data_IF_853906734083
#
_entry.id   IF_853906734083
#
_cell.length_a   1.000
_cell.length_b   1.000
_cell.length_c   1.000
_cell.angle_alpha   90.00
_cell.angle_beta   90.00
_cell.angle_gamma   90.00
#
_symmetry.space_group_name_H-M   'P 1'
#
loop_
_entity.id
_entity.type
_entity.pdbx_description
1 polymer ?
#
# COMPACT_ATOMS: atom_id res chain seq x y z
N UNK A 1 1.56 7.39 -24.58
CA UNK A 1 0.84 6.53 -23.53
C UNK A 1 1.58 7.30 -22.02
N UNK A 2 1.46 8.55 -21.48
CA UNK A 2 2.33 9.12 -20.19
C UNK A 2 2.01 7.95 -19.15
N UNK A 3 3.22 7.75 -18.92
CA UNK A 3 3.96 6.24 -17.83
C UNK A 3 2.47 6.70 -16.68
N UNK A 4 1.80 5.97 -16.32
CA UNK A 4 1.08 6.10 -15.30
C UNK A 4 2.01 5.78 -13.67
N UNK A 5 2.51 6.58 -13.19
CA UNK A 5 3.11 6.26 -11.46
C UNK A 5 2.16 4.74 -10.87
N UNK A 6 3.25 4.14 -10.18
CA UNK A 6 3.17 2.90 -9.61
C UNK A 6 2.12 3.31 -8.59
N UNK A 7 1.11 3.09 -7.93
CA UNK A 7 -0.18 3.05 -7.04
C UNK A 7 0.85 3.10 -6.14
N UNK A 8 0.22 3.88 -4.65
CA UNK A 8 0.48 3.53 -3.82
C UNK A 8 -0.97 4.12 -2.53
N UNK A 9 -0.73 3.61 -1.20
CA UNK A 9 -1.50 3.97 -0.53
C UNK A 9 -2.64 5.56 -0.15
N UNK A 10 -1.90 6.54 -0.86
CA UNK A 10 -2.45 7.95 -1.19
C UNK A 10 -2.94 7.77 -2.48
N UNK A 11 -2.85 7.07 -3.51
CA UNK A 11 -3.25 6.99 -5.05
C UNK A 11 -4.79 7.37 -4.64
N UNK A 12 -5.75 7.89 -5.34
CA UNK A 12 -7.45 7.47 -5.37
C UNK A 12 -7.66 6.27 -5.69
N UNK A 13 -6.89 5.57 -6.96
CA UNK A 13 -7.77 4.11 -7.11
C UNK A 13 -7.86 3.47 -5.73
N UNK A 14 -6.38 3.33 -5.31
CA UNK A 14 -6.20 2.74 -3.85
C UNK A 14 -7.41 3.12 -2.33
N UNK A 15 -7.45 4.13 -2.36
CA UNK A 15 -8.41 5.21 -1.90
C UNK A 15 -9.30 4.24 -2.42
N UNK A 16 -10.33 4.57 -3.52
CA UNK A 16 -11.81 4.28 -3.80
C UNK A 16 -11.94 2.79 -3.27
N UNK A 17 -10.80 1.64 -3.77
CA UNK A 17 -10.83 0.03 -3.06
C UNK A 17 -10.84 0.33 -1.77
N UNK A 18 -10.27 0.69 -0.72
CA UNK A 18 -10.50 0.83 0.69
C UNK A 18 -11.48 1.13 1.04
N UNK A 19 -11.88 2.23 0.82
CA UNK A 19 -13.37 2.88 0.93
C UNK A 19 -14.60 1.92 0.34
N UNK A 20 -14.80 1.08 -0.83
CA UNK A 20 -15.48 0.40 -1.59
C UNK A 20 -15.37 -0.90 -0.19
N UNK A 21 -14.21 -1.53 0.14
CA UNK A 21 -14.04 -2.41 1.50
C UNK A 21 -14.70 -1.92 2.62
N UNK A 22 -14.75 -0.97 3.16
CA UNK A 22 -14.92 -0.10 4.51
C UNK A 22 -16.69 0.14 4.64
N UNK A 23 -17.27 0.30 3.48
CA UNK A 23 -18.90 1.15 3.29
C UNK A 23 -19.44 0.03 3.95
N UNK A 24 -19.45 -1.26 3.45
CA UNK A 24 -20.49 -2.22 4.05
C UNK A 24 -20.67 -2.64 5.65
N UNK A 25 -19.34 -2.34 6.26
CA UNK A 25 -19.12 -2.71 7.54
C UNK A 25 -19.79 -1.25 8.33
N UNK A 26 -19.34 -0.04 7.89
CA UNK A 26 -19.83 1.58 8.10
C UNK A 26 -21.78 1.41 7.70
N UNK A 27 -21.65 1.12 6.77
CA UNK A 27 -23.44 0.96 6.36
C UNK A 27 -24.42 -0.02 7.88
N UNK A 28 -23.79 -1.16 8.17
CA UNK A 28 -24.28 -1.92 8.77
C UNK A 28 -24.33 -0.95 10.30
N UNK A 29 -23.41 -0.51 10.59
CA UNK A 29 -23.36 0.37 12.00
C UNK A 29 -24.51 1.42 12.07
N UNK A 30 -24.21 2.34 10.83
CA UNK A 30 -24.98 3.51 10.27
C UNK A 30 -26.97 2.54 10.51
N UNK A 31 -27.21 1.15 10.32
CA UNK A 31 -27.82 0.57 9.95
C UNK A 31 -28.83 1.04 8.96
N UNK A 32 -28.11 0.84 8.19
CA UNK A 32 -28.61 2.14 6.62
C UNK A 32 -27.99 0.96 5.25
N UNK A 33 -28.37 0.74 3.85
CA UNK A 33 -27.90 0.50 2.74
C UNK A 33 -26.07 1.12 2.85
N UNK A 34 -25.22 0.34 1.97
CA UNK A 34 -24.30 0.70 1.23
C UNK A 34 -24.88 1.95 0.80
N UNK A 35 -24.56 3.18 0.48
CA UNK A 35 -25.10 4.37 0.01
C UNK A 35 -23.97 5.09 -0.35
N UNK A 36 -23.74 6.61 -1.18
CA UNK A 36 -22.64 7.06 -1.98
C UNK A 36 -22.48 7.89 -0.98
N UNK A 37 -23.14 8.37 0.08
CA UNK A 37 -22.74 9.27 1.29
C UNK A 37 -21.55 8.62 1.90
N UNK A 38 -21.76 7.22 2.63
CA UNK A 38 -20.85 6.43 3.34
C UNK A 38 -19.89 6.56 2.56
N UNK A 39 -19.90 6.00 1.29
CA UNK A 39 -18.29 6.28 0.52
C UNK A 39 -17.69 7.58 0.61
N UNK A 40 -18.40 8.48 -0.52
CA UNK A 40 -17.56 9.53 -0.40
C UNK A 40 -16.98 10.34 0.73
N UNK A 41 -17.87 10.25 1.99
CA UNK A 41 -17.37 10.09 3.56
C UNK A 41 -15.72 9.32 3.80
N UNK A 42 -16.10 7.94 3.41
CA UNK A 42 -14.64 6.77 3.80
C UNK A 42 -13.69 7.35 2.26
N UNK A 43 -14.05 8.14 1.50
CA UNK A 43 -12.72 8.44 0.23
C UNK A 43 -12.60 9.87 1.11
N UNK A 44 -12.70 10.68 1.21
CA UNK A 44 -12.70 11.95 1.72
C UNK A 44 -12.04 11.35 3.63
N UNK A 45 -12.17 10.64 4.25
CA UNK A 45 -11.56 10.72 5.77
C UNK A 45 -10.25 9.72 4.98
N UNK A 46 -10.04 8.77 4.26
CA UNK A 46 -8.43 8.40 4.02
C UNK A 46 -7.71 8.74 3.46
N UNK A 47 -8.06 10.18 2.87
CA UNK A 47 -7.06 10.79 2.43
C UNK A 47 -6.25 11.29 3.02
N UNK A 48 -6.93 11.77 4.69
CA UNK A 48 -5.85 12.21 5.71
C UNK A 48 -5.03 10.83 6.46
N UNK A 49 -5.53 9.69 6.32
CA UNK A 49 -4.34 8.99 7.09
C UNK A 49 -5.66 7.50 7.35
N UNK A 50 -5.36 6.33 8.07
CA UNK A 50 -5.61 5.35 8.23
C UNK A 50 -5.95 5.23 9.85
N UNK A 51 -5.48 5.81 10.77
CA UNK A 51 -6.06 6.04 12.16
C UNK A 51 -7.29 6.45 12.38
N UNK A 52 -8.04 4.89 13.05
CA UNK A 52 -9.28 5.02 13.56
C UNK A 52 -10.13 5.92 14.24
N UNK A 53 -9.49 6.47 15.32
CA UNK A 53 -10.10 7.81 15.34
C UNK A 53 -9.68 8.63 14.87
N UNK A 54 -9.05 9.15 14.20
CA UNK A 54 -9.19 10.38 13.50
C UNK A 54 -10.18 10.32 11.91
N UNK A 55 -10.41 9.61 11.26
CA UNK A 55 -11.14 8.39 10.22
C UNK A 55 -12.61 9.09 10.95
N UNK A 56 -13.04 8.39 12.32
CA UNK A 56 -14.05 8.63 12.73
C UNK A 56 -14.64 10.20 13.18
N UNK A 57 -13.60 10.70 13.12
CA UNK A 57 -13.43 12.57 13.62
C UNK A 57 -13.76 13.33 12.01
N UNK A 58 -13.00 12.50 10.92
CA UNK A 58 -12.99 12.95 9.94
C UNK A 58 -14.80 13.02 9.27
N UNK A 59 -15.38 11.60 9.62
CA UNK A 59 -16.55 10.96 9.51
C UNK A 59 -17.92 12.10 10.20
N UNK A 60 -17.37 12.61 11.98
CA UNK A 60 -17.95 13.53 12.60
C UNK A 60 -18.35 15.05 12.13
N UNK A 61 -17.40 15.55 11.56
CA UNK A 61 -16.47 16.81 11.06
C UNK A 61 -17.41 17.13 9.78
N UNK A 62 -17.32 16.49 8.93
CA UNK A 62 -18.11 16.18 7.20
C UNK A 62 -19.17 15.64 7.33
N UNK A 63 -19.71 14.56 8.15
CA UNK A 63 -21.19 13.98 7.74
C UNK A 63 -22.14 13.79 8.86
N UNK A 64 -22.06 14.74 10.04
CA UNK A 64 -23.11 14.51 11.21
C UNK A 64 -23.02 13.19 11.62
N UNK A 65 -22.14 12.88 11.57
CA UNK A 65 -21.77 11.11 11.75
C UNK A 65 -21.03 11.28 13.44
N UNK A 66 -22.04 10.82 14.91
CA UNK A 66 -22.02 10.58 16.03
C UNK A 66 -20.60 9.86 16.20
N UNK A 67 -19.46 10.12 16.31
CA UNK A 67 -18.86 8.76 16.27
C UNK A 67 -18.85 8.03 17.40
N UNK A 68 -18.65 6.64 17.89
CA UNK A 68 -18.78 6.08 18.89
C UNK A 68 -17.65 4.92 18.80
N UNK A 69 -17.68 4.28 20.08
CA UNK A 69 -16.21 3.54 20.55
C UNK A 69 -16.69 2.32 18.87
N UNK A 70 -17.39 1.77 18.81
CA UNK A 70 -18.16 0.51 17.70
C UNK A 70 -16.96 1.05 16.64
N UNK A 71 -17.67 2.33 15.87
CA UNK A 71 -17.21 2.93 14.90
C UNK A 71 -15.71 2.88 14.88
N UNK A 72 -15.10 3.42 16.18
CA UNK A 72 -13.30 3.36 16.29
C UNK A 72 -13.07 2.33 15.99
N UNK A 73 -13.49 1.22 16.36
CA UNK A 73 -13.18 -0.09 15.68
C UNK A 73 -13.00 -0.67 14.90
N UNK A 74 -14.34 -0.08 14.02
CA UNK A 74 -14.25 -1.13 12.54
C UNK A 74 -13.11 -0.06 11.74
N UNK A 75 -13.06 1.35 11.91
CA UNK A 75 -11.84 2.06 11.68
C UNK A 75 -10.80 1.72 11.77
N UNK A 76 -10.31 0.97 12.91
CA UNK A 76 -8.92 0.35 13.38
C UNK A 76 -8.34 -0.33 12.10
N UNK A 77 -9.49 -1.40 11.62
CA UNK A 77 -8.86 -2.12 10.61
C UNK A 77 -8.66 -1.52 9.11
N UNK A 78 -8.87 -0.21 8.59
CA UNK A 78 -8.72 0.72 7.66
C UNK A 78 -7.20 0.62 7.36
N UNK A 79 -5.84 0.58 8.48
CA UNK A 79 -4.51 0.55 8.10
C UNK A 79 -4.26 -0.87 6.89
N UNK A 80 -5.01 -1.71 7.40
CA UNK A 80 -4.79 -3.05 6.71
C UNK A 80 -5.42 -3.16 5.15
N UNK A 81 -6.36 -2.92 5.36
CA UNK A 81 -7.61 -2.91 4.31
C UNK A 81 -6.86 -1.72 3.15
N UNK A 82 -6.06 -0.63 3.29
CA UNK A 82 -5.78 0.13 2.69
C UNK A 82 -4.12 -0.62 2.11
N UNK A 83 -3.57 -1.38 3.02
CA UNK A 83 -2.38 -1.81 2.53
C UNK A 83 -2.79 -3.35 1.63
N UNK A 84 -3.69 -3.82 1.97
CA UNK A 84 -4.33 -4.84 0.64
C UNK A 84 -4.74 -4.18 -0.53
N UNK A 85 -5.62 -2.74 -0.25
CA UNK A 85 -6.12 -2.23 -1.93
C UNK A 85 -4.95 -1.31 -2.42
N UNK A 86 -4.05 -1.74 -1.72
CA UNK A 86 -2.68 -0.80 -2.53
C UNK A 86 -2.10 -1.94 -3.14
N UNK A 87 -1.71 -3.51 -2.99
CA UNK A 87 -1.25 -4.78 -2.99
C UNK A 87 -1.73 -4.75 -4.48
N UNK A 88 -3.71 -4.56 -3.98
CA UNK A 88 -4.45 -5.39 -5.28
C UNK A 88 -4.42 -3.90 -6.67
N UNK A 89 -3.90 -2.72 -6.12
CA UNK A 89 -4.11 -1.63 -7.42
C UNK A 89 -2.54 -1.66 -8.26
N UNK A 90 -1.52 -1.85 -7.19
CA UNK A 90 -0.41 -2.30 -8.10
C UNK A 90 -0.17 -3.63 -8.64
N UNK A 91 -0.98 -4.81 -8.64
CA UNK A 91 -0.99 -5.65 -9.32
C UNK A 91 -1.49 -5.79 -10.50
N UNK A 92 -3.08 -4.87 -10.53
CA UNK A 92 -3.41 -4.68 -11.95
C UNK A 92 -2.47 -3.90 -12.54
N UNK A 93 -1.51 -2.84 -12.14
CA UNK A 93 -1.10 -1.93 -12.61
C UNK A 93 0.29 -2.37 -13.23
N UNK A 94 1.07 -3.29 -12.85
CA UNK A 94 1.95 -4.14 -13.02
C UNK A 94 1.70 -4.91 -14.22
N UNK A 95 0.24 -5.65 -14.17
CA UNK A 95 -0.19 -6.26 -15.32
C UNK A 95 -0.37 -5.09 -16.36
N UNK A 96 -0.84 -4.59 -15.93
CA UNK A 96 -1.50 -3.34 -17.16
C UNK A 96 -0.34 -2.74 -17.95
N UNK A 97 0.74 -2.76 -17.48
CA UNK A 97 2.04 -1.98 -17.84
C UNK A 97 2.62 -2.85 -18.33
N UNK A 98 3.36 -4.51 -18.38
CA UNK A 98 4.09 -5.40 -18.77
C UNK A 98 4.75 -5.23 -17.91
N UNK A 99 4.84 -4.78 -16.40
CA UNK A 99 6.40 -4.70 -15.86
C UNK A 99 6.80 -5.63 -14.99
N UNK A 100 7.73 -6.17 -14.90
CA UNK A 100 8.75 -7.81 -14.92
C UNK A 100 9.76 -7.68 -13.89
N UNK A 101 9.35 -8.29 -12.84
CA UNK A 101 10.94 -8.68 -12.29
C UNK A 101 11.79 -9.35 -12.72
N UNK A 102 12.70 -9.35 -13.45
CA UNK A 102 13.28 -9.66 -14.73
C UNK A 102 15.04 -10.60 -14.31
N UNK A 103 15.33 -9.49 -13.19
CA UNK A 103 16.63 -9.55 -12.94
C UNK A 103 16.61 -11.07 -11.57
N UNK A 104 17.76 -11.85 -12.30
CA UNK A 104 17.61 -13.04 -11.33
C UNK A 104 18.17 -13.24 -9.58
N UNK A 105 17.41 -13.86 -8.65
CA UNK A 105 17.89 -14.01 -7.20
C UNK A 105 19.59 -14.07 -7.41
N UNK A 106 19.90 -13.63 -6.41
CA UNK A 106 21.81 -13.42 -6.24
C UNK A 106 22.57 -11.95 -7.00
N UNK A 107 21.17 -11.45 -8.04
CA UNK A 107 22.07 -10.44 -9.06
C UNK A 107 22.63 -9.07 -7.60
N UNK A 108 23.37 -8.41 -8.11
CA UNK A 108 23.82 -7.48 -7.07
C UNK A 108 22.88 -6.30 -7.85
N UNK A 109 22.36 -5.33 -6.70
CA UNK A 109 21.67 -4.28 -7.58
C UNK A 109 21.88 -2.81 -6.54
N UNK A 110 22.16 -1.58 -6.79
CA UNK A 110 22.33 -0.82 -6.34
C UNK A 110 20.70 0.15 -6.21
N UNK A 111 20.47 0.37 -5.17
CA UNK A 111 19.07 1.06 -4.10
C UNK A 111 19.44 2.23 -3.58
N UNK A 112 18.22 3.10 -3.53
CA UNK A 112 18.19 4.47 -3.05
C UNK A 112 18.70 4.19 -1.50
N UNK A 113 18.95 3.37 -1.28
CA UNK A 113 19.90 3.20 0.33
C UNK A 113 21.02 2.39 0.54
N UNK A 114 21.73 1.86 -0.58
CA UNK A 114 22.53 1.62 -0.53
C UNK A 114 22.56 0.15 -1.77
N UNK A 115 24.29 -0.23 -1.99
CA UNK A 115 24.20 -2.12 -2.85
C UNK A 115 24.28 -3.11 -1.99
N UNK A 116 23.46 -3.72 -2.76
CA UNK A 116 23.08 -5.19 -2.22
C UNK A 116 22.20 -6.66 -3.04
N UNK A 117 22.52 -7.80 -2.52
CA UNK A 117 22.26 -8.32 -3.11
C UNK A 117 20.35 -9.03 -3.35
N UNK A 118 19.96 -8.95 -4.29
CA UNK A 118 18.32 -9.44 -4.39
C UNK A 118 18.38 -10.85 -3.66
N UNK A 119 17.40 -11.08 -2.94
CA UNK A 119 17.32 -12.50 -2.12
C UNK A 119 16.07 -13.05 -2.09
N UNK A 120 14.83 -11.99 -2.99
CA UNK A 120 13.73 -12.61 -3.69
C UNK A 120 12.89 -11.43 -4.29
N UNK A 121 12.19 -12.58 -4.94
CA UNK A 121 11.00 -11.24 -6.01
C UNK A 121 10.14 -11.85 -5.87
N UNK A 122 8.81 -10.53 -6.10
CA UNK A 122 7.42 -10.97 -6.54
C UNK A 122 6.94 -10.25 -7.95
N UNK A 123 6.84 -11.12 -8.49
CA UNK A 123 6.10 -10.70 -10.08
C UNK A 123 5.33 -10.25 -9.91
N UNK A 124 4.02 -10.21 -8.79
CA UNK A 124 2.96 -9.85 -9.17
C UNK A 124 2.83 -8.58 -8.37
N UNK A 125 3.57 -8.31 -7.76
CA UNK A 125 4.14 -6.74 -7.44
C UNK A 125 5.13 -6.01 -8.11
N UNK A 126 6.34 -6.72 -8.89
CA UNK A 126 7.07 -6.30 -9.40
C UNK A 126 8.27 -5.70 -8.56
N UNK A 127 8.70 -6.13 -7.49
CA UNK A 127 9.30 -5.82 -6.29
C UNK A 127 10.54 -7.00 -6.38
N UNK A 128 11.67 -6.37 -5.76
CA UNK A 128 12.88 -7.22 -5.19
C UNK A 128 12.79 -6.99 -3.58
N UNK A 129 13.03 -8.34 -2.61
CA UNK A 129 14.02 -8.22 -1.45
C UNK A 129 15.06 -7.79 -1.49
N UNK A 130 15.85 -6.89 -1.36
CA UNK A 130 17.02 -6.80 -1.54
C UNK A 130 18.34 -6.33 -0.22
N UNK A 131 19.28 -7.69 -0.03
CA UNK A 131 19.53 -7.85 1.58
C UNK A 131 20.91 -6.79 1.19
N UNK A 132 20.85 -5.59 2.03
CA UNK A 132 22.16 -5.06 2.21
C UNK A 132 22.93 -5.51 3.02
N UNK A 133 23.82 -5.30 3.16
CA UNK A 133 25.07 -6.15 4.14
C UNK A 133 25.14 -4.76 5.65
N UNK A 134 25.09 -3.87 5.20
CA UNK A 134 25.13 -2.85 5.96
C UNK A 134 23.96 -2.90 6.91
N UNK A 135 23.19 -2.92 6.51
CA UNK A 135 21.79 -3.42 7.45
C UNK A 135 21.59 -4.74 7.93
N UNK A 136 21.92 -5.56 7.55
CA UNK A 136 22.20 -7.33 8.20
C UNK A 136 23.11 -7.32 9.33
N UNK A 137 24.27 -6.70 9.51
CA UNK A 137 25.28 -6.55 10.78
C UNK A 137 24.24 -5.41 11.47
N UNK A 138 23.49 -4.72 10.99
CA UNK A 138 23.04 -3.97 12.65
C UNK A 138 21.65 -4.71 13.16
N UNK A 139 21.16 -5.67 12.84
CA UNK A 139 19.82 -6.42 13.27
C UNK A 139 20.20 -8.11 13.16
N UNK A 140 19.80 -8.45 14.22
CA UNK A 140 19.95 -10.42 13.73
C UNK A 140 18.65 -10.36 13.24
N UNK A 141 18.52 -11.44 12.01
CA UNK A 141 17.50 -11.88 11.38
C UNK A 141 16.78 -10.90 10.64
N UNK A 142 17.84 -9.85 9.98
CA UNK A 142 17.41 -9.06 8.80
C UNK A 142 17.39 -10.05 7.53
N UNK A 143 16.55 -9.94 6.63
CA UNK A 143 16.21 -10.76 5.88
C UNK A 143 16.52 -9.93 4.48
N UNK A 144 16.05 -8.54 4.25
CA UNK A 144 16.01 -7.58 3.56
C UNK A 144 15.12 -6.60 3.32
N UNK A 145 15.05 -6.06 2.69
CA UNK A 145 14.47 -4.48 2.33
C UNK A 145 13.44 -4.73 0.92
N UNK A 146 12.52 -3.99 1.07
CA UNK A 146 11.43 -4.50 -0.75
C UNK A 146 11.75 -3.24 -1.38
N UNK A 147 12.47 -3.26 -2.75
CA UNK A 147 12.13 -2.25 -3.59
C UNK A 147 11.39 -2.56 -4.54
N UNK A 148 11.00 -1.65 -5.29
CA UNK A 148 9.96 -1.83 -6.78
C UNK A 148 11.15 -2.19 -7.95
N UNK A 149 10.83 -2.74 -8.77
CA UNK A 149 11.96 -2.91 -9.80
C UNK A 149 12.43 -1.86 -10.29
N UNK A 150 11.83 -0.64 -10.50
CA UNK A 150 12.53 0.55 -11.13
C UNK A 150 13.05 1.02 -10.81
N UNK A 151 13.62 0.88 -9.08
CA UNK A 151 13.90 1.39 -8.21
C UNK A 151 15.56 0.93 -7.64
N UNK A 152 16.06 -0.39 -8.27
CA UNK A 152 17.15 -1.40 -8.78
C UNK A 152 17.64 -0.98 -9.36
N UNK A 153 18.92 -0.85 -9.65
CA UNK A 153 19.90 -0.53 -10.57
C UNK A 153 20.97 -1.80 -10.77
N UNK A 154 20.88 -2.82 -11.98
CA UNK A 154 22.86 -3.58 -11.87
C UNK A 154 23.43 -2.96 -11.80
N UNK A 155 24.79 -3.67 -11.06
CA UNK A 155 25.85 -2.65 -10.88
C UNK A 155 26.97 -4.00 -11.49
N UNK A 156 27.15 -3.40 -12.91
CA UNK A 156 27.77 -4.37 -13.62
C UNK A 156 29.54 -4.62 -12.44
N UNK A 157 29.56 -5.86 -12.60
CA UNK A 157 30.93 -5.95 -11.86
C UNK A 157 31.81 -6.21 -13.22
N UNK A 158 32.82 -5.36 -13.50
CA UNK A 158 33.76 -5.18 -14.28
C UNK A 158 34.44 -6.55 -14.37
N UNK A 159 34.55 -7.53 -15.31
CA UNK A 159 35.11 -8.22 -15.01
C UNK A 159 36.99 -8.35 -15.49
#
# INVERSE_FOLDING_TARGET
MAESKRPTSRSPEVIEIAAEKLAPEVAKWCNEPVNDEIREGLVSALRYGTDGYKLARELEDKWYISPDAELVEILEGASSIVWDAERQAVAEWVKTNGIAADLPIETLVETPHGTGVIRDKSEEQATYTVCIPEHAERSTGYIGTIYPVEKCKVVEVAQ
#
